data_IF_245464076067
#
_entry.id   IF_245464076067
#
_cell.length_a   1.000
_cell.length_b   1.000
_cell.length_c   1.000
_cell.angle_alpha   90.00
_cell.angle_beta   90.00
_cell.angle_gamma   90.00
#
_symmetry.space_group_name_H-M   'P 1'
#
loop_
_entity.id
_entity.type
_entity.pdbx_description
1 polymer ?
#
# COMPACT_ATOMS: atom_id res chain seq x y z
N UNK A 1 6.35 -9.30 -1.84
CA UNK A 1 5.48 -7.97 -2.07
C UNK A 1 5.29 -7.50 -0.90
N UNK A 2 5.00 -5.79 -0.55
CA UNK A 2 4.10 -4.95 -0.03
C UNK A 2 3.09 -5.37 0.16
N UNK A 3 2.26 -5.09 1.77
CA UNK A 3 0.80 -5.79 2.26
C UNK A 3 -0.24 -5.14 1.80
N UNK A 4 -0.07 -3.98 0.93
CA UNK A 4 -1.02 -3.21 -0.03
C UNK A 4 -1.72 -3.92 -0.86
N UNK A 5 -0.96 -5.23 -1.46
CA UNK A 5 -1.18 -5.93 -2.90
C UNK A 5 -1.41 -7.31 -2.15
N UNK A 6 -1.89 -7.70 -0.69
CA UNK A 6 -2.16 -9.06 -0.18
C UNK A 6 -3.22 -8.92 -0.54
N UNK A 7 -3.51 -10.61 -0.74
CA UNK A 7 -5.31 -10.67 -0.89
C UNK A 7 -6.27 -9.75 -2.44
N UNK A 8 -7.60 -9.69 -1.97
CA UNK A 8 -8.26 -9.20 -2.85
C UNK A 8 -8.16 -7.45 -2.76
N UNK A 9 -7.99 -6.96 -4.06
CA UNK A 9 -7.74 -5.80 -4.36
C UNK A 9 -8.86 -4.99 -3.71
N UNK A 10 -7.73 -3.96 -2.94
CA UNK A 10 -8.79 -3.30 -1.66
C UNK A 10 -9.56 -2.21 -2.65
N UNK A 11 -9.36 -1.74 -4.10
CA UNK A 11 -9.94 -0.76 -4.41
C UNK A 11 -11.24 -1.82 -4.34
N UNK A 12 -11.53 -2.84 -4.37
CA UNK A 12 -12.60 -3.27 -4.60
C UNK A 12 -13.57 -3.63 -3.42
N UNK A 13 -12.77 -3.92 -2.34
CA UNK A 13 -13.24 -4.10 -0.59
C UNK A 13 -14.25 -2.91 -0.18
N UNK A 14 -12.92 -1.77 -0.15
CA UNK A 14 -13.31 -0.30 0.12
C UNK A 14 -14.97 -0.01 -0.56
N UNK A 15 -14.67 -0.21 -1.65
CA UNK A 15 -15.80 0.71 -2.76
C UNK A 15 -17.15 -0.14 -1.97
N UNK A 16 -16.45 -1.53 -2.30
CA UNK A 16 -18.02 -2.14 -1.94
C UNK A 16 -18.64 -1.74 0.16
N UNK A 17 -18.02 -2.03 0.72
CA UNK A 17 -17.65 -1.44 1.70
C UNK A 17 -18.66 0.24 2.01
N UNK A 18 -18.22 0.82 1.41
CA UNK A 18 -18.84 2.04 1.25
C UNK A 18 -19.94 2.30 0.83
N UNK A 19 -20.08 1.76 -0.50
CA UNK A 19 -21.64 1.86 -1.02
C UNK A 19 -22.39 0.90 0.05
N UNK A 20 -22.48 -0.22 0.66
CA UNK A 20 -22.77 -0.91 1.76
C UNK A 20 -23.10 0.36 2.75
N UNK A 21 -22.18 0.93 3.43
CA UNK A 21 -22.68 1.85 3.92
C UNK A 21 -23.83 3.17 3.73
N UNK A 22 -23.74 3.96 2.58
CA UNK A 22 -24.55 4.61 2.44
C UNK A 22 -25.56 4.17 2.13
N UNK A 23 -25.69 2.55 1.21
CA UNK A 23 -27.17 1.96 1.16
C UNK A 23 -27.48 2.17 2.55
N UNK A 24 -26.89 1.76 3.70
CA UNK A 24 -27.59 1.78 4.93
C UNK A 24 -28.38 2.75 5.79
N UNK A 25 -27.56 4.12 5.36
CA UNK A 25 -28.00 5.36 5.81
C UNK A 25 -29.19 5.95 4.90
N UNK A 26 -29.26 5.43 3.89
CA UNK A 26 -30.18 5.11 2.57
C UNK A 26 -29.62 6.80 1.86
N UNK A 27 -28.17 6.58 1.91
CA UNK A 27 -27.78 7.91 1.12
C UNK A 27 -27.55 7.36 -0.77
N UNK A 28 -26.85 8.67 -0.87
CA UNK A 28 -26.23 8.54 -2.40
C UNK A 28 -25.12 9.31 -2.27
N UNK A 29 -23.72 8.95 -2.62
CA UNK A 29 -22.52 9.70 -3.10
C UNK A 29 -21.89 8.70 -3.87
N UNK A 30 -20.66 9.70 -4.13
CA UNK A 30 -19.86 9.45 -5.03
C UNK A 30 -18.58 8.71 -4.08
N UNK A 31 -17.86 7.79 -4.38
CA UNK A 31 -17.02 7.00 -4.16
C UNK A 31 -16.14 6.63 -4.64
N UNK A 32 -15.15 7.48 -4.03
CA UNK A 32 -13.68 7.32 -4.15
C UNK A 32 -12.28 6.05 -3.14
N UNK A 33 -11.42 5.40 -4.11
CA UNK A 33 -10.78 4.52 -3.47
C UNK A 33 -9.68 4.89 -4.17
N UNK A 34 -8.48 5.60 -3.59
CA UNK A 34 -7.23 5.51 -4.75
C UNK A 34 -6.85 5.98 -5.83
N UNK A 35 -7.95 6.43 -6.43
CA UNK A 35 -8.01 6.82 -8.05
C UNK A 35 -8.63 8.15 -8.38
N UNK A 36 -8.61 8.84 -7.81
CA UNK A 36 -9.32 9.92 -8.11
C UNK A 36 -8.85 11.43 -7.38
N UNK A 37 -9.05 12.53 -7.49
CA UNK A 37 -8.71 14.02 -7.09
C UNK A 37 -8.51 14.48 -5.55
N UNK A 38 -9.51 13.74 -4.84
CA UNK A 38 -9.53 13.91 -3.60
C UNK A 38 -8.65 13.11 -2.46
N UNK A 39 -7.72 14.65 -1.76
CA UNK A 39 -6.89 14.01 -0.81
C UNK A 39 -7.39 13.23 0.41
N UNK A 40 -7.49 12.11 0.34
CA UNK A 40 -8.09 10.86 1.03
C UNK A 40 -7.53 10.50 2.29
N UNK A 41 -6.05 10.99 2.70
CA UNK A 41 -5.00 10.51 3.88
C UNK A 41 -5.47 12.10 4.82
N UNK A 42 -5.51 13.34 3.63
CA UNK A 42 -5.93 14.69 4.59
C UNK A 42 -7.50 14.66 5.16
N UNK A 43 -8.10 14.42 4.35
CA UNK A 43 -9.79 14.21 4.56
C UNK A 43 -9.70 13.39 6.07
N UNK A 44 -9.21 11.91 6.31
CA UNK A 44 -9.33 11.23 7.40
C UNK A 44 -8.66 11.75 8.43
N UNK A 45 -7.34 12.86 8.54
CA UNK A 45 -7.11 13.53 9.30
C UNK A 45 -8.32 14.54 9.44
N UNK A 46 -8.63 15.00 9.05
CA UNK A 46 -9.30 16.10 9.30
C UNK A 46 -11.00 15.41 9.63
N UNK A 47 -11.47 14.20 9.15
CA UNK A 47 -12.60 13.26 10.33
C UNK A 47 -12.42 12.88 11.11
N UNK A 48 -10.74 13.40 11.96
CA UNK A 48 -10.06 13.22 13.39
C UNK A 48 -9.85 11.21 13.24
N UNK A 49 -9.78 10.96 12.29
CA UNK A 49 -9.36 9.12 12.04
C UNK A 49 -7.75 8.77 12.52
N UNK A 50 -7.02 10.18 12.71
CA UNK A 50 -5.53 9.98 12.53
C UNK A 50 -4.47 11.32 12.37
N UNK A 51 -3.86 10.43 11.86
CA UNK A 51 -2.60 11.90 11.86
C UNK A 51 -1.58 10.82 10.95
N UNK A 52 -0.58 12.56 9.78
CA UNK A 52 0.39 11.94 8.97
C UNK A 52 1.96 11.55 9.35
N UNK A 53 2.46 10.39 8.88
CA UNK A 53 3.54 10.16 9.57
C UNK A 53 4.87 11.17 8.76
N UNK A 54 5.81 10.94 9.36
CA UNK A 54 6.97 11.90 8.74
C UNK A 54 7.64 10.87 7.33
N UNK A 55 6.73 9.73 7.33
CA UNK A 55 6.85 8.83 6.11
C UNK A 55 5.54 8.93 5.48
N UNK A 56 4.49 10.27 5.07
CA UNK A 56 3.73 10.42 4.16
C UNK A 56 2.48 9.94 4.44
N UNK A 57 2.83 8.40 5.28
CA UNK A 57 1.18 7.43 5.43
C UNK A 57 0.71 7.90 6.45
N UNK A 58 -0.72 7.56 6.41
CA UNK A 58 -1.87 8.00 7.30
C UNK A 58 -1.52 6.69 8.49
N UNK A 59 -2.25 7.23 9.80
CA UNK A 59 -1.73 6.33 10.80
C UNK A 59 -3.26 6.85 11.42
N UNK A 60 -4.08 5.63 11.90
CA UNK A 60 -5.40 5.43 12.60
C UNK A 60 -4.91 5.04 13.66
N UNK A 61 -5.78 6.49 14.62
CA UNK A 61 -4.73 6.06 16.02
C UNK A 61 -4.67 4.78 16.35
N UNK A 62 -5.76 3.23 16.27
CA UNK A 62 -5.20 2.39 16.74
C UNK A 62 -4.70 1.43 16.17
N UNK A 63 -5.02 1.44 14.48
CA UNK A 63 -4.29 0.54 13.73
C UNK A 63 -3.08 0.79 13.03
N UNK A 64 -2.54 2.05 13.64
CA UNK A 64 -1.20 2.28 12.66
C UNK A 64 -1.53 3.02 11.08
N UNK A 65 -0.62 2.61 10.35
CA UNK A 65 -0.03 2.59 8.79
C UNK A 65 -0.84 1.83 8.09
N UNK A 66 -0.90 0.58 8.66
CA UNK A 66 -1.28 -0.90 7.67
C UNK A 66 -3.38 -1.16 7.81
N UNK A 67 -3.53 0.52 7.25
CA UNK A 67 -5.13 0.56 6.53
C UNK A 67 -5.56 1.31 5.06
N UNK A 68 -6.30 0.28 4.84
CA UNK A 68 -7.15 1.55 3.56
C UNK A 68 -7.66 2.49 3.66
N UNK A 69 -8.26 3.35 2.59
CA UNK A 69 -8.72 4.66 2.73
C UNK A 69 -9.56 4.51 1.51
N UNK A 70 -10.90 5.09 1.91
CA UNK A 70 -11.60 5.59 0.69
C UNK A 70 -12.67 6.65 1.49
N UNK A 71 -13.24 7.10 0.79
CA UNK A 71 -14.39 8.48 0.94
C UNK A 71 -15.53 8.32 0.18
N UNK A 72 -16.36 8.88 1.04
CA UNK A 72 -18.11 9.27 0.03
C UNK A 72 -18.42 10.27 0.16
N UNK A 73 -18.70 10.95 -0.51
CA UNK A 73 -18.91 12.20 -1.04
C UNK A 73 -20.34 12.36 -1.07
N UNK A 74 -20.80 13.12 -0.15
CA UNK A 74 -22.08 13.23 -0.34
C UNK A 74 -22.61 14.57 -0.59
N UNK A 75 -23.99 14.61 -1.32
CA UNK A 75 -24.52 15.77 -2.63
C UNK A 75 -24.66 17.14 -1.59
N UNK A 76 -24.96 16.62 -0.21
CA UNK A 76 -25.42 17.71 0.86
C UNK A 76 -24.44 18.02 2.05
N UNK A 77 -24.31 19.10 2.29
CA UNK A 77 -23.50 19.20 3.82
C UNK A 77 -24.02 18.19 5.01
N UNK A 78 -23.80 17.65 5.35
CA UNK A 78 -23.52 16.80 6.85
C UNK A 78 -24.29 17.69 7.60
N UNK A 79 -25.80 17.89 7.64
CA UNK A 79 -26.40 18.96 8.51
C UNK A 79 -26.48 18.44 10.07
N UNK A 80 -25.51 19.25 10.15
CA UNK A 80 -25.38 19.75 11.93
C UNK A 80 -24.38 18.66 12.89
N UNK A 81 -23.54 17.70 12.02
CA UNK A 81 -22.53 17.80 12.55
C UNK A 81 -21.63 18.47 12.85
N UNK A 82 -21.74 18.99 14.44
CA UNK A 82 -20.95 19.75 14.95
C UNK A 82 -19.65 18.63 15.77
N UNK A 83 -18.99 18.20 14.31
CA UNK A 83 -17.79 17.32 14.55
C UNK A 83 -16.90 18.41 15.39
N UNK A 84 -17.08 18.73 16.89
CA UNK A 84 -15.81 19.11 17.90
C UNK A 84 -15.18 17.95 17.90
N UNK A 85 -14.52 17.37 16.55
CA UNK A 85 -13.77 16.50 16.93
C UNK A 85 -12.45 17.18 17.32
N UNK A 86 -11.94 16.55 18.86
CA UNK A 86 -11.30 16.73 19.74
C UNK A 86 -10.07 17.08 18.51
N UNK A 87 -9.72 18.30 18.66
CA UNK A 87 -8.28 18.43 17.52
C UNK A 87 -7.02 17.48 18.41
N UNK A 88 -6.50 16.20 18.20
CA UNK A 88 -5.55 15.30 18.33
C UNK A 88 -4.85 15.92 18.22
N UNK A 89 -3.50 16.27 18.90
CA UNK A 89 -2.32 16.78 18.52
C UNK A 89 -1.63 16.23 17.09
N UNK A 90 -0.76 17.24 16.77
CA UNK A 90 -0.44 16.76 15.11
C UNK A 90 0.22 15.36 15.36
N UNK A 91 1.43 15.76 14.45
CA UNK A 91 2.32 14.48 13.49
C UNK A 91 2.80 13.64 15.13
N UNK A 92 2.55 12.51 15.45
CA UNK A 92 2.84 11.54 16.65
C UNK A 92 4.74 11.20 16.81
N UNK A 93 5.45 11.68 15.48
CA UNK A 93 6.51 10.87 15.41
C UNK A 93 7.77 12.08 16.22
N UNK A 94 7.13 12.99 16.91
CA UNK A 94 8.67 13.37 17.67
C UNK A 94 9.62 13.80 16.89
N UNK A 95 10.80 13.40 17.86
CA UNK A 95 11.99 13.51 17.62
C UNK A 95 12.48 12.18 16.57
N UNK A 96 11.64 11.13 16.64
CA UNK A 96 11.87 9.80 15.53
C UNK A 96 12.27 10.27 14.02
N UNK A 97 13.57 9.39 13.74
CA UNK A 97 13.73 9.21 12.26
C UNK A 97 13.73 8.00 11.89
N UNK A 98 13.79 6.91 12.35
CA UNK A 98 13.38 5.70 12.07
C UNK A 98 13.24 4.99 10.52
N UNK A 99 12.09 5.99 9.90
CA UNK A 99 11.47 5.81 8.55
C UNK A 99 12.42 6.52 7.76
N UNK A 100 13.07 7.32 7.80
CA UNK A 100 14.03 8.13 7.22
C UNK A 100 15.61 7.09 6.96
N UNK A 101 15.82 7.03 7.93
CA UNK A 101 17.41 6.21 8.21
C UNK A 101 17.37 4.88 7.34
N UNK A 102 16.08 3.88 7.45
CA UNK A 102 15.47 2.99 6.84
C UNK A 102 14.82 2.71 5.16
N UNK A 103 15.23 3.87 4.57
CA UNK A 103 14.84 4.36 3.15
C UNK A 103 15.39 3.78 2.72
N UNK A 104 15.52 2.61 1.83
CA UNK A 104 16.68 2.14 0.80
C UNK A 104 17.20 3.18 -0.54
N UNK A 105 16.17 3.76 -0.72
CA UNK A 105 16.21 4.87 -1.73
C UNK A 105 16.40 6.12 -1.32
N UNK A 106 16.58 6.12 0.07
CA UNK A 106 16.60 7.74 0.67
C UNK A 106 14.83 8.93 -0.26
N UNK A 107 14.03 8.30 -0.14
CA UNK A 107 13.16 8.85 -0.61
C UNK A 107 12.00 9.71 0.25
N UNK A 108 12.22 9.61 1.84
CA UNK A 108 11.62 10.44 2.98
C UNK A 108 12.81 11.26 3.00
N UNK A 109 12.78 12.94 2.95
CA UNK A 109 13.58 13.89 2.99
C UNK A 109 12.51 14.72 4.46
N UNK A 110 13.30 15.42 4.65
CA UNK A 110 12.70 17.22 5.81
C UNK A 110 11.42 17.15 4.51
N UNK A 111 11.31 17.55 3.48
CA UNK A 111 10.77 18.14 2.59
C UNK A 111 9.33 17.24 1.72
N UNK A 112 10.02 15.94 2.35
CA UNK A 112 8.70 15.24 1.45
C UNK A 112 8.92 13.92 1.18
N UNK A 113 8.06 13.32 0.58
CA UNK A 113 9.00 12.21 -0.37
C UNK A 113 9.19 12.70 -1.63
N UNK A 114 10.14 12.12 -2.35
CA UNK A 114 10.89 12.19 -3.72
C UNK A 114 10.80 11.25 -4.07
N UNK A 115 9.37 11.03 -5.03
CA UNK A 115 8.75 9.80 -5.64
C UNK A 115 9.36 9.06 -6.74
N UNK A 116 10.64 9.51 -7.35
CA UNK A 116 11.45 8.84 -8.25
C UNK A 116 12.59 7.64 -7.54
N UNK A 117 12.74 8.10 -6.25
CA UNK A 117 13.64 7.36 -5.04
C UNK A 117 13.14 6.44 -4.70
N UNK A 118 11.18 6.43 -4.66
CA UNK A 118 10.52 5.72 -3.92
C UNK A 118 10.72 4.38 -4.26
N UNK A 119 11.21 3.40 -3.60
CA UNK A 119 11.26 1.66 -3.95
C UNK A 119 9.18 1.11 -4.44
N UNK A 120 8.59 1.82 -3.66
CA UNK A 120 7.55 1.30 -4.26
C UNK A 120 6.59 1.55 -5.51
N UNK A 121 7.53 3.23 -5.76
CA UNK A 121 6.80 3.68 -7.47
C UNK A 121 7.67 2.90 -7.99
N UNK A 122 9.52 2.70 -7.73
CA UNK A 122 9.98 2.18 -8.96
C UNK A 122 9.50 0.65 -9.00
N UNK A 123 9.22 0.11 -8.26
CA UNK A 123 8.81 -1.27 -8.25
C UNK A 123 7.45 -1.24 -9.06
N UNK A 124 6.55 -0.65 -9.29
CA UNK A 124 5.53 -0.01 -9.84
C UNK A 124 5.28 0.49 -11.43
N UNK A 125 6.85 1.08 -11.85
CA UNK A 125 7.05 2.14 -13.05
C UNK A 125 6.90 1.21 -14.03
N UNK A 126 6.15 1.42 -15.31
CA UNK A 126 6.58 0.83 -16.47
C UNK A 126 7.63 0.87 -17.17
N UNK A 127 8.09 0.38 -18.06
CA UNK A 127 9.20 0.43 -18.82
C UNK A 127 10.65 -0.01 -18.09
N UNK A 128 11.69 0.77 -18.50
CA UNK A 128 12.84 0.36 -18.00
C UNK A 128 13.19 0.75 -16.94
N UNK A 129 13.95 0.61 -15.78
CA UNK A 129 14.80 0.88 -14.91
C UNK A 129 16.25 1.35 -14.57
N UNK A 130 16.89 2.15 -14.22
CA UNK A 130 18.39 2.51 -13.99
C UNK A 130 18.90 1.23 -13.16
N UNK A 131 20.30 1.50 -13.61
CA UNK A 131 20.99 0.25 -13.10
C UNK A 131 20.61 0.43 -11.51
N UNK A 132 21.20 1.96 -11.08
CA UNK A 132 20.76 2.11 -9.24
C UNK A 132 19.61 1.86 -8.85
N UNK A 133 18.35 2.03 -9.83
CA UNK A 133 17.06 1.57 -9.51
C UNK A 133 17.27 -0.28 -9.00
N UNK A 134 17.70 -0.88 -10.13
CA UNK A 134 17.65 -2.63 -10.19
C UNK A 134 18.47 -3.07 -9.00
N UNK A 135 19.72 -2.51 -8.56
CA UNK A 135 20.25 -2.82 -7.03
C UNK A 135 19.46 -2.83 -6.02
N UNK A 136 18.72 -1.56 -5.95
CA UNK A 136 17.84 -1.25 -4.34
C UNK A 136 17.00 -1.83 -4.60
N UNK A 137 16.23 -2.42 -5.83
CA UNK A 137 14.49 -2.90 -5.53
C UNK A 137 14.22 -4.21 -5.17
N UNK A 138 15.22 -5.16 -5.41
CA UNK A 138 15.25 -6.77 -4.80
C UNK A 138 15.09 -6.70 -3.38
N UNK A 139 14.20 -7.71 -2.58
CA UNK A 139 13.52 -8.60 -2.98
C UNK A 139 11.91 -8.01 -3.03
N UNK A 140 11.51 -6.74 -3.58
CA UNK A 140 10.59 -6.43 -3.73
C UNK A 140 9.77 -6.58 -5.12
N UNK A 141 8.94 -7.24 -5.52
CA UNK A 141 8.19 -7.65 -6.27
C UNK A 141 7.05 -6.55 -6.91
N UNK A 142 6.62 -5.91 -5.40
CA UNK A 142 5.44 -5.11 -5.81
C UNK A 142 5.22 -4.08 -4.61
N UNK A 143 5.58 -3.06 -4.60
CA UNK A 143 5.85 -2.11 -3.32
C UNK A 143 6.53 -2.43 -2.80
N UNK A 144 6.94 -0.86 -1.47
CA UNK A 144 7.50 -1.37 -0.75
C UNK A 144 6.95 -1.02 1.09
N UNK A 145 7.14 -1.90 2.08
CA UNK A 145 6.63 -1.83 3.19
C UNK A 145 7.94 -1.39 4.06
N UNK A 146 9.02 -0.92 4.06
CA UNK A 146 10.00 -0.65 4.68
C UNK A 146 10.32 0.25 5.83
N UNK A 147 9.41 1.69 5.62
CA UNK A 147 9.13 2.89 6.30
C UNK A 147 8.28 2.42 7.28
N UNK A 148 7.24 1.61 7.00
CA UNK A 148 5.97 0.83 7.89
C UNK A 148 6.40 0.42 8.54
N UNK A 149 7.39 -1.09 8.53
CA UNK A 149 7.84 -1.91 9.01
C UNK A 149 8.78 -1.42 10.50
N UNK A 150 9.31 -0.73 10.10
CA UNK A 150 10.46 0.07 11.25
C UNK A 150 9.71 1.16 12.01
N UNK A 151 8.57 0.99 11.85
CA UNK A 151 7.55 2.19 12.46
C UNK A 151 7.11 1.64 13.72
N UNK A 152 7.40 2.84 14.95
CA UNK A 152 7.25 2.23 16.03
C UNK A 152 5.31 1.84 16.28
N UNK A 153 4.72 2.94 15.69
CA UNK A 153 3.14 3.13 15.57
C UNK A 153 3.16 1.74 14.96
N UNK A 154 3.47 0.95 14.31
CA UNK A 154 3.08 -0.51 13.64
C UNK A 154 3.62 -1.59 14.39
N UNK A 155 4.12 -1.53 15.17
CA UNK A 155 5.04 -2.97 15.88
C UNK A 155 3.86 -3.84 16.48
N UNK A 156 2.91 -3.99 17.02
CA UNK A 156 1.77 -4.67 17.09
C UNK A 156 1.08 -5.26 15.86
N UNK A 157 1.10 -4.03 15.20
CA UNK A 157 0.18 -4.21 13.49
C UNK A 157 1.19 -5.34 12.72
N UNK A 158 2.40 -5.00 12.56
CA UNK A 158 3.31 -6.13 12.28
C UNK A 158 3.40 -7.40 12.46
N UNK A 159 3.67 -7.26 14.11
CA UNK A 159 3.39 -8.83 14.40
C UNK A 159 1.40 -9.30 14.60
N UNK A 160 0.75 -8.61 14.48
CA UNK A 160 -0.35 -9.52 14.08
C UNK A 160 -0.91 -10.01 12.76
N UNK A 161 0.01 -8.80 11.91
CA UNK A 161 -0.31 -9.46 10.58
C UNK A 161 0.67 -10.80 10.03
N UNK A 162 1.91 -11.07 10.80
CA UNK A 162 3.05 -11.79 10.81
C UNK A 162 3.72 -11.77 9.20
N UNK A 163 4.19 -12.62 8.55
CA UNK A 163 4.55 -12.98 7.87
C UNK A 163 3.84 -14.36 6.78
N UNK A 164 3.34 -14.03 5.60
CA UNK A 164 1.80 -14.64 5.21
C UNK A 164 2.54 -14.72 3.71
N UNK A 165 3.23 -16.29 3.39
CA UNK A 165 3.26 -16.77 2.60
C UNK A 165 4.81 -16.63 1.40
N UNK A 166 4.54 -17.44 0.62
CA UNK A 166 6.17 -17.31 0.13
C UNK A 166 5.31 -17.19 -1.42
N UNK A 167 6.32 -16.64 -2.58
CA UNK A 167 6.00 -16.71 -3.66
C UNK A 167 7.31 -17.48 -4.69
N UNK A 168 7.29 -18.32 -5.20
CA UNK A 168 8.01 -18.52 -6.04
C UNK A 168 8.45 -17.94 -7.11
N UNK A 169 9.12 -17.19 -7.10
CA UNK A 169 9.65 -16.19 -8.55
C UNK A 169 9.97 -16.54 -10.08
N UNK A 170 10.40 -18.10 -9.53
CA UNK A 170 10.33 -18.87 -10.69
C UNK A 170 8.88 -19.14 -11.74
N UNK A 171 7.83 -19.92 -10.65
CA UNK A 171 6.74 -19.81 -10.87
C UNK A 171 6.33 -18.40 -11.91
N UNK A 172 6.80 -17.79 -10.97
CA UNK A 172 6.00 -16.02 -11.45
C UNK A 172 6.47 -15.86 -12.99
N UNK A 173 7.66 -15.93 -13.12
CA UNK A 173 8.34 -15.74 -14.46
C UNK A 173 8.00 -16.92 -15.25
N UNK A 174 7.47 -18.08 -15.13
CA UNK A 174 6.75 -19.27 -16.56
C UNK A 174 5.24 -19.18 -16.60
N UNK A 175 4.50 -18.28 -15.60
CA UNK A 175 3.51 -17.63 -15.91
C UNK A 175 3.06 -17.29 -17.30
N UNK A 176 2.25 -18.08 -18.12
CA UNK A 176 1.60 -17.10 -18.87
C UNK A 176 0.63 -15.26 -18.96
N UNK A 177 0.66 -15.03 -19.62
CA UNK A 177 -0.23 -13.98 -19.63
C UNK A 177 -1.56 -14.07 -19.05
N UNK A 178 -2.50 -15.38 -19.88
CA UNK A 178 -3.81 -15.98 -19.02
C UNK A 178 -3.26 -16.53 -17.65
N UNK A 179 -2.37 -17.06 -17.12
CA UNK A 179 -2.55 -17.65 -15.92
C UNK A 179 -2.02 -16.48 -14.93
N UNK A 180 -1.77 -15.69 -15.19
CA UNK A 180 -1.23 -14.33 -14.68
C UNK A 180 -2.45 -13.47 -14.04
N UNK A 181 -3.42 -13.19 -15.41
CA UNK A 181 -4.72 -12.43 -15.25
C UNK A 181 -5.19 -13.57 -14.08
N UNK A 182 -5.34 -14.45 -14.45
CA UNK A 182 -6.27 -15.68 -13.17
C UNK A 182 -5.43 -15.85 -11.93
N UNK A 183 -4.34 -15.46 -11.95
CA UNK A 183 -3.69 -15.56 -10.83
C UNK A 183 -3.58 -14.15 -10.08
N UNK A 184 -3.35 -13.43 -10.94
CA UNK A 184 -2.85 -12.07 -10.48
C UNK A 184 -3.73 -10.74 -10.56
N UNK A 185 -4.69 -11.22 -11.39
CA UNK A 185 -5.87 -10.06 -11.75
C UNK A 185 -6.79 -9.61 -10.86
N UNK A 186 -6.62 -10.52 -9.59
CA UNK A 186 -7.80 -10.02 -8.56
C UNK A 186 -7.17 -9.28 -7.03
N UNK A 187 -5.68 -9.22 -7.65
CA UNK A 187 -4.92 -8.72 -6.49
C UNK A 187 -4.82 -6.97 -7.05
N UNK A 188 -4.32 -6.05 -5.73
CA UNK A 188 -3.89 -4.60 -6.28
C UNK A 188 -2.37 -4.78 -6.60
N UNK A 189 -1.76 -5.71 -7.07
CA UNK A 189 -0.26 -5.92 -7.73
C UNK A 189 -0.91 -6.35 -9.33
N UNK A 190 -2.03 -7.00 -9.68
CA UNK A 190 -2.27 -7.22 -11.24
C UNK A 190 -2.91 -5.97 -11.88
N UNK A 191 -3.17 -4.79 -11.41
CA UNK A 191 -3.46 -3.54 -12.59
C UNK A 191 -2.37 -2.91 -13.32
N UNK A 192 -1.22 -2.87 -13.06
CA UNK A 192 -0.15 -2.71 -13.60
C UNK A 192 0.17 -3.57 -14.81
N UNK A 193 0.17 -5.07 -14.40
CA UNK A 193 0.09 -6.59 -15.68
C UNK A 193 1.06 -6.91 -15.42
N UNK A 194 1.80 -8.16 -16.06
CA UNK A 194 2.71 -9.26 -15.68
C UNK A 194 4.51 -8.67 -16.42
N UNK A 195 4.30 -7.45 -17.23
CA UNK A 195 5.88 -6.77 -17.45
C UNK A 195 6.37 -6.75 -16.28
N UNK A 196 5.85 -5.99 -15.51
CA UNK A 196 6.14 -5.08 -14.86
C UNK A 196 6.64 -6.00 -13.71
N UNK A 197 5.42 -6.94 -12.91
CA UNK A 197 6.03 -8.10 -12.48
C UNK A 197 7.39 -8.77 -12.42
N UNK A 198 6.89 -9.29 -13.98
CA UNK A 198 8.02 -10.51 -14.08
C UNK A 198 9.49 -9.59 -14.31
N UNK A 199 9.84 -8.17 -14.94
CA UNK A 199 11.05 -7.13 -14.38
C UNK A 199 11.71 -7.61 -13.42
N UNK A 200 10.50 -7.24 -11.89
CA UNK A 200 11.17 -7.12 -11.15
C UNK A 200 11.27 -8.63 -10.20
N UNK A 201 11.18 -9.65 -11.03
CA UNK A 201 10.81 -10.99 -10.78
C UNK A 201 12.67 -11.50 -11.34
N UNK A 202 12.47 -11.28 -12.37
CA UNK A 202 14.47 -11.56 -12.67
C UNK A 202 15.42 -10.60 -12.10
N UNK A 203 15.33 -9.50 -11.49
CA UNK A 203 15.95 -8.59 -10.58
C UNK A 203 16.17 -9.55 -9.79
N UNK A 204 15.49 -9.85 -8.46
CA UNK A 204 15.26 -10.91 -7.66
C UNK A 204 16.05 -12.34 -7.79
N UNK A 205 15.95 -13.16 -9.17
CA UNK A 205 16.78 -14.14 -9.45
C UNK A 205 18.39 -13.84 -9.58
N UNK A 206 18.51 -12.61 -10.21
CA UNK A 206 19.73 -12.12 -10.64
C UNK A 206 20.55 -11.76 -8.78
N UNK A 207 20.16 -11.47 -8.09
CA UNK A 207 20.50 -10.86 -6.78
C UNK A 207 20.60 -11.73 -5.51
N UNK A 208 19.91 -13.03 -5.81
CA UNK A 208 20.38 -14.10 -4.59
C UNK A 208 20.83 -15.35 -5.55
N UNK A 209 21.77 -15.13 -6.39
CA UNK A 209 22.83 -16.12 -6.68
C UNK A 209 22.27 -18.01 -6.80
N UNK A 210 21.84 -18.04 -6.43
CA UNK A 210 20.39 -19.30 -6.89
C UNK A 210 20.21 -20.39 -5.78
N UNK A 211 20.43 -19.14 -4.53
CA UNK A 211 19.13 -19.49 -3.49
C UNK A 211 17.72 -19.49 -3.61
N UNK A 212 16.65 -20.61 -3.07
CA UNK A 212 15.48 -20.49 -3.35
C UNK A 212 14.45 -19.02 -3.50
N UNK A 213 14.08 -19.06 -4.62
CA UNK A 213 13.70 -17.13 -4.82
C UNK A 213 12.43 -17.57 -4.56
N UNK A 214 11.90 -16.95 -3.14
CA UNK A 214 11.14 -16.30 -2.63
C UNK A 214 10.90 -15.29 -1.75
N UNK A 215 9.84 -14.95 -2.31
CA UNK A 215 9.38 -13.59 -2.09
C UNK A 215 7.81 -13.40 -1.23
N UNK A 216 7.66 -12.74 -0.23
CA UNK A 216 6.29 -12.93 0.72
C UNK A 216 4.96 -11.91 -0.48
N UNK A 217 3.81 -12.93 -0.66
CA UNK A 217 2.90 -12.88 -0.89
C UNK A 217 1.44 -13.52 -0.27
N UNK A 218 -0.14 -13.29 -0.51
CA UNK A 218 -0.72 -13.90 -0.49
C UNK A 218 -1.58 -13.82 -2.03
N UNK A 219 -1.93 -14.96 -2.52
CA UNK A 219 -3.34 -15.85 -2.72
C UNK A 219 -4.02 -16.41 -2.22
N UNK A 220 -5.12 -16.14 -1.92
CA UNK A 220 -6.35 -16.81 -1.11
C UNK A 220 -6.89 -17.12 -2.13
N UNK A 221 -7.02 -18.24 -2.06
CA UNK A 221 -8.01 -19.22 -3.14
C UNK A 221 -9.10 -18.43 -2.97
N UNK A 222 -9.73 -18.05 -3.83
CA UNK A 222 -11.46 -17.43 -4.18
C UNK A 222 -11.91 -19.06 -3.69
N UNK A 223 -12.12 -19.92 -3.11
CA UNK A 223 -12.96 -21.23 -2.46
C UNK A 223 -13.08 -21.30 -1.39
N UNK A 224 -14.41 -21.25 -1.05
CA UNK A 224 -15.14 -20.93 0.05
C UNK A 224 -15.91 -19.84 0.26
#
# INVERSE_FOLDING_TARGET
MARVAWGQDYHRVMREMLERVLQRMGLTGQIQVDSGPWPEKELAVKAGLGWIGRNTLFYHWQAGSFVNLGVALLPFPADGGKNEIEKKPGSRCGQCRRCLEACPGGALTEQGLVVSRCLSAVSQRRGDITEAEARLLPPRLYGCDDCQKVCPYNREQVKKMGDWGWIDVDEVLSLSNRQFKESWGKTAAGWRGAGVIRRNARLITISQNGQKNMVYWNKKDNGG
#
